data_IF_125807156877
#
_entry.id   IF_125807156877
#
_cell.length_a   1.000
_cell.length_b   1.000
_cell.length_c   1.000
_cell.angle_alpha   90.00
_cell.angle_beta   90.00
_cell.angle_gamma   90.00
#
_symmetry.space_group_name_H-M   'P 1'
#
loop_
_entity.id
_entity.type
_entity.pdbx_description
1 polymer ?
#
# COMPACT_ATOMS: atom_id res chain seq x y z
N UNK A 1 -19.39 -15.84 -5.23
CA UNK A 1 -18.51 -15.50 -4.30
C UNK A 1 -16.66 -14.94 -4.65
N UNK A 2 -16.78 -14.73 -5.48
CA UNK A 2 -15.57 -13.93 -6.39
C UNK A 2 -14.86 -13.23 -5.93
N UNK A 3 -16.03 -11.69 -5.33
CA UNK A 3 -15.47 -10.66 -4.59
C UNK A 3 -14.55 -10.57 -3.73
N UNK A 4 -15.09 -10.95 -2.84
CA UNK A 4 -14.46 -11.29 -1.75
C UNK A 4 -12.73 -11.57 -1.22
N UNK A 5 -12.65 -12.62 -2.47
CA UNK A 5 -11.42 -13.28 -2.80
C UNK A 5 -10.01 -12.05 -3.53
N UNK A 6 -10.77 -11.09 -4.26
CA UNK A 6 -10.01 -9.87 -5.44
C UNK A 6 -9.87 -9.17 -4.45
N UNK A 7 -10.80 -8.79 -3.08
CA UNK A 7 -10.68 -7.85 -1.78
C UNK A 7 -9.29 -8.30 -1.10
N UNK A 8 -9.42 -9.17 -0.80
CA UNK A 8 -8.56 -9.70 0.25
C UNK A 8 -7.28 -10.19 -0.19
N UNK A 9 -7.06 -9.96 -1.83
CA UNK A 9 -5.72 -10.24 -2.15
C UNK A 9 -5.08 -8.92 -2.37
N UNK A 10 -6.11 -7.76 -2.78
CA UNK A 10 -5.72 -6.64 -2.65
C UNK A 10 -5.02 -6.24 -1.40
N UNK A 11 -5.98 -6.17 -0.41
CA UNK A 11 -5.38 -5.76 1.02
C UNK A 11 -4.24 -6.55 1.41
N UNK A 12 -3.88 -7.73 0.77
CA UNK A 12 -2.46 -8.41 1.25
C UNK A 12 -1.64 -8.06 0.55
N UNK A 13 -1.94 -7.54 -0.74
CA UNK A 13 -0.71 -6.67 -1.23
C UNK A 13 -0.42 -5.38 -1.24
N UNK A 14 -1.65 -4.56 -0.44
CA UNK A 14 -1.12 -3.24 -0.06
C UNK A 14 -0.64 -3.16 1.82
N UNK A 15 -0.92 -4.37 2.46
CA UNK A 15 -0.24 -4.37 3.11
C UNK A 15 1.21 -5.09 3.31
N UNK A 16 1.99 -5.87 2.49
CA UNK A 16 2.88 -5.99 2.03
C UNK A 16 3.64 -5.03 1.56
N UNK A 17 3.49 -4.35 0.96
CA UNK A 17 3.87 -2.59 0.50
C UNK A 17 4.12 -1.98 1.74
N UNK A 18 3.38 -1.61 2.41
CA UNK A 18 3.21 -1.32 3.67
C UNK A 18 4.75 -1.74 4.64
N UNK A 19 4.48 -2.92 5.00
CA UNK A 19 5.80 -3.57 5.63
C UNK A 19 7.40 -3.22 4.32
N UNK A 20 7.59 -3.11 3.55
CA UNK A 20 7.96 -3.12 2.57
C UNK A 20 8.86 -1.62 2.52
N UNK A 21 7.66 -0.50 2.74
CA UNK A 21 8.11 0.72 3.04
C UNK A 21 8.75 0.74 4.49
N UNK A 22 7.94 0.11 5.62
CA UNK A 22 8.57 0.44 6.96
C UNK A 22 9.81 -0.41 6.94
N UNK A 23 10.77 -1.19 6.02
CA UNK A 23 11.89 -1.74 6.54
C UNK A 23 12.98 -0.54 5.36
N UNK A 24 12.09 0.42 4.73
CA UNK A 24 12.84 1.37 4.06
C UNK A 24 13.23 2.31 4.77
N UNK A 25 12.32 3.00 5.73
CA UNK A 25 12.09 4.09 6.37
C UNK A 25 13.23 3.81 7.73
N UNK A 26 14.05 4.52 7.65
CA UNK A 26 14.69 4.70 9.14
C UNK A 26 14.10 4.50 10.66
N UNK A 27 13.94 3.57 11.24
CA UNK A 27 13.54 3.45 12.63
C UNK A 27 13.84 4.81 13.63
N UNK A 28 15.10 5.09 13.29
CA UNK A 28 15.61 6.01 14.43
C UNK A 28 15.05 7.46 14.31
N UNK A 29 14.75 7.80 12.79
CA UNK A 29 14.32 9.03 12.33
C UNK A 29 13.07 9.25 12.08
N UNK A 30 12.13 8.13 11.69
CA UNK A 30 10.98 8.05 11.16
C UNK A 30 11.23 8.74 10.08
N UNK A 31 12.13 8.86 9.24
CA UNK A 31 12.18 9.44 7.70
C UNK A 31 12.42 8.34 6.69
N UNK A 32 11.48 8.23 5.81
CA UNK A 32 12.12 7.55 4.17
C UNK A 32 13.65 7.78 4.18
N UNK A 33 14.25 6.59 4.14
CA UNK A 33 15.44 6.58 3.51
C UNK A 33 15.43 7.53 2.01
N UNK A 34 15.67 8.54 1.85
CA UNK A 34 15.55 9.63 0.42
C UNK A 34 15.69 9.06 -0.89
N UNK A 35 14.95 7.79 -1.27
CA UNK A 35 15.60 7.06 -2.25
C UNK A 35 14.29 7.04 -3.13
N UNK A 36 14.84 6.80 -4.40
CA UNK A 36 14.00 6.74 -5.29
C UNK A 36 12.81 5.19 -4.82
N UNK A 37 13.61 4.50 -4.40
CA UNK A 37 12.57 2.57 -4.26
C UNK A 37 11.72 3.06 -3.12
N UNK A 38 11.83 4.60 -2.27
CA UNK A 38 10.65 4.70 -1.17
C UNK A 38 9.35 5.50 -2.08
N UNK A 39 10.19 6.39 -2.45
CA UNK A 39 9.34 7.31 -3.16
C UNK A 39 8.52 6.08 -3.96
N UNK A 40 8.87 5.46 -5.10
CA UNK A 40 8.18 4.36 -5.52
C UNK A 40 7.39 3.51 -5.02
N UNK A 41 7.17 2.94 -3.86
CA UNK A 41 6.46 2.10 -2.70
C UNK A 41 5.59 2.96 -2.76
N UNK A 42 5.84 4.13 -2.14
CA UNK A 42 4.95 4.67 -1.83
C UNK A 42 4.06 5.25 -2.99
N UNK A 43 4.23 5.76 -4.28
CA UNK A 43 3.27 5.64 -4.91
C UNK A 43 2.73 4.48 -5.52
N UNK A 44 3.17 3.38 -5.16
CA UNK A 44 1.96 1.91 -5.60
C UNK A 44 1.81 1.69 -4.75
N UNK A 45 1.80 2.13 -3.40
CA UNK A 45 1.14 2.01 -1.92
C UNK A 45 -0.65 2.88 -2.46
N UNK A 46 -0.48 3.92 -2.28
CA UNK A 46 -1.40 4.93 -2.92
C UNK A 46 -2.06 4.57 -3.99
N UNK A 47 -1.78 3.95 -5.01
CA UNK A 47 -2.81 3.14 -6.21
C UNK A 47 -3.31 2.38 -5.71
N UNK A 48 -3.05 1.44 -5.01
CA UNK A 48 -3.70 0.38 -4.47
C UNK A 48 -4.65 0.43 -3.31
N UNK A 49 -4.38 1.65 -2.52
CA UNK A 49 -5.46 2.36 -1.63
C UNK A 49 -6.36 3.21 -2.05
N UNK A 50 -6.02 3.86 -3.35
CA UNK A 50 -7.24 4.56 -4.41
C UNK A 50 -8.05 3.15 -5.23
N UNK A 51 -7.30 1.99 -5.80
CA UNK A 51 -8.37 0.91 -6.48
C UNK A 51 -9.13 0.11 -5.44
N UNK A 52 -8.37 0.03 -4.10
CA UNK A 52 -9.66 -0.54 -2.76
C UNK A 52 -10.69 0.23 -2.53
N UNK A 53 -11.05 1.80 -2.74
CA UNK A 53 -11.02 2.57 -2.23
C UNK A 53 -12.71 2.53 -3.02
N UNK A 54 -12.44 2.71 -4.53
CA UNK A 54 -13.03 2.83 -6.10
C UNK A 54 -13.83 1.79 -6.08
N UNK A 55 -13.86 0.12 -6.02
CA UNK A 55 -13.92 -0.90 -6.03
C UNK A 55 -14.48 -1.37 -4.83
N UNK A 56 -14.41 -0.96 -3.68
CA UNK A 56 -14.90 -1.99 -2.67
C UNK A 56 -15.13 -0.83 -1.48
N UNK A 57 -14.95 0.73 -1.51
CA UNK A 57 -15.48 1.35 -0.76
C UNK A 57 -16.08 2.20 -1.44
N UNK A 58 -16.79 2.19 -2.36
CA UNK A 58 -18.06 3.19 -2.97
C UNK A 58 -18.83 3.90 -1.77
N UNK A 59 -18.05 5.05 -1.71
CA UNK A 59 -19.13 5.61 -0.70
C UNK A 59 -20.19 5.99 -0.98
N UNK A 60 -21.04 5.62 -0.01
CA UNK A 60 -22.74 6.48 0.55
C UNK A 60 -22.63 7.35 0.06
#
# INVERSE_FOLDING_TARGET
MNCCRQEERLLNRIENLRKQLNKNINTKNNTPKSSPKTYALSSELDKLICQYMLKYHKSL
#
